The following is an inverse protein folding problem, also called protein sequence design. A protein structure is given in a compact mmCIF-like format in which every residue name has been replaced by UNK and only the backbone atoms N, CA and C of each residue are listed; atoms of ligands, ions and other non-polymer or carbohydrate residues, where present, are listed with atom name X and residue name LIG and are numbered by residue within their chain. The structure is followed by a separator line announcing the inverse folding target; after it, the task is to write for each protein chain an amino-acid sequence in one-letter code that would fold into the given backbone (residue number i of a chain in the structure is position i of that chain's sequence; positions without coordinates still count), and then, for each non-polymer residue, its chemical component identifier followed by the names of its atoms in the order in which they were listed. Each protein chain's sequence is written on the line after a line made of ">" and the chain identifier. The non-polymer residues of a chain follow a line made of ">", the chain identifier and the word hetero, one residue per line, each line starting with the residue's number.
data_IF_605594427459
#
_entry.id   IF_605594427459
#
_cell.length_a   1.000
_cell.length_b   1.000
_cell.length_c   1.000
_cell.angle_alpha   90.00
_cell.angle_beta   90.00
_cell.angle_gamma   90.00
#
_symmetry.space_group_name_H-M   'P 1'
#
loop_
_entity.id
_entity.type
_entity.pdbx_description
1 polymer ?
#
# COMPACT_ATOMS: atom_id res chain seq x y z
N UNK A 1 61.73 20.52 23.74
CA UNK A 1 61.29 20.09 22.53
C UNK A 1 61.84 18.86 22.54
N UNK A 2 60.68 17.48 22.72
CA UNK A 2 61.58 16.12 22.80
C UNK A 2 61.79 15.37 21.57
N UNK A 3 62.74 15.37 20.84
CA UNK A 3 63.11 14.55 20.07
C UNK A 3 62.40 13.14 19.70
N UNK A 4 61.84 13.16 18.52
CA UNK A 4 60.82 11.76 18.41
C UNK A 4 62.00 10.24 18.07
N UNK A 5 61.34 9.74 19.18
CA UNK A 5 62.34 8.36 18.83
C UNK A 5 61.65 7.59 17.56
N UNK A 6 62.45 7.27 16.96
CA UNK A 6 62.38 6.77 15.11
C UNK A 6 62.61 5.31 15.74
N UNK A 7 61.21 4.70 15.94
CA UNK A 7 60.61 3.15 16.00
C UNK A 7 61.34 2.36 14.79
N UNK A 8 62.08 1.32 15.00
CA UNK A 8 62.46 0.27 14.32
C UNK A 8 60.98 -0.05 13.67
N UNK A 9 60.73 0.15 12.27
CA UNK A 9 59.57 -0.83 11.43
C UNK A 9 59.92 -2.16 11.71
N UNK A 10 58.67 -2.90 12.12
CA UNK A 10 58.47 -4.46 12.38
C UNK A 10 57.94 -4.87 11.36
N UNK A 11 58.60 -5.69 10.32
CA UNK A 11 57.46 -5.81 9.11
C UNK A 11 56.67 -7.25 9.40
N UNK A 12 55.26 -7.07 9.17
CA UNK A 12 55.28 -8.24 9.25
C UNK A 12 54.99 -9.15 8.05
N UNK A 13 55.70 -10.34 7.94
CA UNK A 13 55.73 -11.43 7.01
C UNK A 13 54.65 -12.04 6.95
N UNK A 14 53.70 -12.09 7.52
CA UNK A 14 52.08 -12.81 7.49
C UNK A 14 50.97 -12.07 6.55
N UNK A 15 51.27 -10.26 7.05
CA UNK A 15 50.62 -9.95 5.87
C UNK A 15 51.15 -9.73 3.77
N UNK A 16 50.52 -10.14 2.95
CA UNK A 16 50.76 -10.16 2.05
C UNK A 16 50.49 -8.13 1.25
N UNK A 17 51.63 -7.73 1.94
CA UNK A 17 51.26 -6.15 1.21
C UNK A 17 51.13 -5.70 -0.21
N UNK A 18 51.37 -6.91 -1.05
CA UNK A 18 50.55 -6.60 -2.35
C UNK A 18 49.12 -6.73 -2.42
N UNK A 19 48.79 -7.57 -1.93
CA UNK A 19 47.09 -7.65 -1.64
C UNK A 19 46.62 -6.92 -0.83
N UNK A 20 47.26 -6.36 -0.04
CA UNK A 20 46.82 -5.30 0.52
C UNK A 20 46.52 -3.89 0.08
N UNK A 21 47.55 -3.65 -1.02
CA UNK A 21 47.52 -2.67 -2.08
C UNK A 21 46.57 -2.62 -3.24
N UNK A 22 46.21 -4.00 -3.41
CA UNK A 22 45.58 -4.09 -4.41
C UNK A 22 44.05 -3.98 -3.61
N UNK A 23 43.84 -4.59 -2.58
CA UNK A 23 42.51 -4.38 -1.73
C UNK A 23 42.18 -2.68 -1.77
N UNK A 24 43.27 -1.64 -1.11
CA UNK A 24 43.21 -0.16 -1.02
C UNK A 24 43.15 0.32 -2.28
N UNK A 25 43.68 -0.16 -3.80
CA UNK A 25 42.92 0.16 -4.97
C UNK A 25 41.91 -0.19 -5.57
N UNK A 26 41.18 -1.34 -5.01
CA UNK A 26 39.68 -1.83 -5.35
C UNK A 26 38.64 -0.58 -5.20
N UNK A 27 38.31 -0.03 -6.43
CA UNK A 27 37.52 1.17 -5.86
C UNK A 27 36.16 0.80 -5.68
N UNK A 28 35.12 1.11 -5.07
CA UNK A 28 33.46 0.56 -4.54
C UNK A 28 33.06 0.95 -6.22
N UNK A 29 32.14 -0.26 -6.85
CA UNK A 29 31.45 0.38 -7.82
C UNK A 29 30.17 0.78 -7.38
N UNK A 30 30.22 2.51 -7.31
CA UNK A 30 28.78 2.89 -6.68
C UNK A 30 27.49 2.95 -8.63
N UNK A 31 26.66 2.53 -8.05
CA UNK A 31 25.32 2.12 -8.90
C UNK A 31 25.08 3.58 -9.29
N UNK A 32 25.10 4.48 -8.09
CA UNK A 32 24.03 5.70 -8.74
C UNK A 32 24.75 7.18 -9.12
N UNK A 33 24.49 7.59 -10.17
CA UNK A 33 24.56 9.20 -10.74
C UNK A 33 25.24 9.51 -9.96
N UNK A 34 24.21 10.17 -9.00
CA UNK A 34 24.73 11.46 -7.84
C UNK A 34 26.09 11.53 -7.07
N UNK A 35 25.64 9.80 -6.59
CA UNK A 35 27.09 9.42 -5.44
C UNK A 35 28.41 9.75 -6.41
N UNK A 36 28.29 8.77 -7.79
CA UNK A 36 29.58 8.87 -8.76
C UNK A 36 30.19 10.14 -8.92
N UNK A 37 29.42 10.91 -9.50
CA UNK A 37 29.85 12.60 -9.60
C UNK A 37 30.20 12.83 -8.44
N UNK A 38 30.07 13.03 -7.17
CA UNK A 38 30.58 13.50 -6.27
C UNK A 38 31.76 12.58 -5.40
N UNK A 39 32.21 11.61 -5.80
CA UNK A 39 32.87 11.02 -5.19
C UNK A 39 34.15 11.01 -5.27
N UNK A 40 34.90 11.62 -4.58
CA UNK A 40 36.48 11.78 -4.35
C UNK A 40 37.39 10.59 -3.85
N UNK A 41 38.46 9.73 -4.75
CA UNK A 41 39.13 8.49 -4.64
C UNK A 41 39.91 9.37 -4.17
N UNK A 42 40.25 10.27 -3.50
CA UNK A 42 41.63 10.32 -2.28
C UNK A 42 41.22 10.29 -0.74
N UNK A 43 39.82 10.46 -0.59
CA UNK A 43 39.24 9.91 0.79
C UNK A 43 38.82 9.01 1.20
N UNK A 44 38.60 8.75 2.14
CA UNK A 44 37.93 7.13 2.88
C UNK A 44 36.84 6.94 2.24
N UNK A 45 35.83 5.56 2.38
CA UNK A 45 34.61 5.91 1.65
C UNK A 45 33.41 6.46 2.93
N UNK A 46 34.01 6.50 3.76
CA UNK A 46 33.54 6.97 5.10
C UNK A 46 33.21 8.30 5.41
N UNK A 47 34.22 9.18 4.76
CA UNK A 47 34.30 11.01 4.79
C UNK A 47 33.81 11.05 3.36
N UNK A 48 33.56 10.22 2.56
CA UNK A 48 33.21 10.57 1.15
C UNK A 48 31.09 10.59 1.58
N UNK A 49 30.89 9.74 2.28
CA UNK A 49 29.30 9.52 2.85
C UNK A 49 29.17 10.46 3.62
N UNK A 50 29.95 10.92 4.89
CA UNK A 50 29.73 11.55 5.79
C UNK A 50 29.78 12.73 5.43
N UNK A 51 30.67 13.74 4.36
CA UNK A 51 30.41 14.64 3.51
C UNK A 51 29.41 15.06 2.51
N UNK A 52 28.56 13.97 1.97
CA UNK A 52 27.75 14.15 1.31
C UNK A 52 26.01 14.03 2.49
N UNK A 53 26.40 13.71 3.51
CA UNK A 53 25.57 13.35 4.61
C UNK A 53 25.01 12.16 4.68
N UNK A 54 25.70 11.15 4.23
CA UNK A 54 25.28 9.62 4.43
C UNK A 54 26.10 8.94 5.18
N UNK A 55 25.73 7.76 5.46
CA UNK A 55 26.23 6.97 7.19
C UNK A 55 26.73 5.71 6.49
N UNK A 56 27.64 4.83 6.63
CA UNK A 56 28.36 4.24 6.04
C UNK A 56 27.54 3.28 7.36
N UNK A 57 27.02 2.98 8.41
CA UNK A 57 26.86 1.89 9.67
C UNK A 57 25.28 2.89 10.05
N UNK A 58 24.41 2.25 9.98
CA UNK A 58 23.30 2.69 10.20
C UNK A 58 22.93 2.24 12.17
N UNK A 59 23.62 1.17 12.29
CA UNK A 59 23.50 1.54 13.79
C UNK A 59 24.66 2.06 14.75
N UNK A 60 25.39 3.06 14.47
CA UNK A 60 26.17 3.91 14.96
C UNK A 60 25.68 5.40 14.74
N UNK A 61 24.44 5.62 14.19
CA UNK A 61 23.37 6.78 13.94
C UNK A 61 22.41 6.58 14.58
N UNK A 62 21.47 5.25 14.09
CA UNK A 62 20.73 4.93 15.39
C UNK A 62 20.74 3.97 16.19
N UNK A 63 21.96 3.84 17.54
CA UNK A 63 22.54 2.89 18.04
C UNK A 63 20.74 2.58 19.15
N UNK A 64 20.52 1.08 18.68
CA UNK A 64 19.56 0.39 19.58
C UNK A 64 19.72 0.61 20.64
N UNK A 65 18.86 0.90 21.76
CA UNK A 65 19.62 1.21 23.23
C UNK A 65 19.13 -0.63 23.39
N UNK A 66 20.24 -1.11 24.09
CA UNK A 66 20.56 -2.40 25.13
C UNK A 66 19.26 -2.33 25.96
N UNK A 67 19.22 -3.46 26.72
CA UNK A 67 18.59 -3.64 27.67
C UNK A 67 18.68 -2.83 29.09
N UNK A 68 20.30 -3.14 29.13
CA UNK A 68 21.13 -2.45 30.29
C UNK A 68 20.63 -0.70 30.02
N UNK A 69 20.66 -0.28 28.83
CA UNK A 69 20.32 1.45 28.68
C UNK A 69 19.20 1.41 29.21
N UNK A 70 18.13 0.59 29.15
CA UNK A 70 16.48 0.65 29.22
C UNK A 70 16.18 0.26 30.71
N UNK A 71 16.89 -0.02 31.43
CA UNK A 71 17.25 -0.42 33.10
C UNK A 71 17.39 1.05 34.04
N UNK A 72 17.61 1.46 33.36
CA UNK A 72 18.40 2.90 34.05
C UNK A 72 16.90 3.87 34.73
N UNK A 73 17.44 5.08 35.29
CA UNK A 73 16.44 6.05 35.47
C UNK A 73 16.15 6.68 33.92
N UNK A 74 14.68 6.40 33.73
CA UNK A 74 14.56 7.55 32.29
C UNK A 74 14.55 8.59 32.48
N UNK A 75 15.83 9.41 32.59
CA UNK A 75 15.74 11.14 32.53
C UNK A 75 14.56 11.60 31.65
N UNK A 76 13.54 12.41 32.07
CA UNK A 76 12.70 12.87 31.00
C UNK A 76 13.13 13.91 30.34
N UNK A 77 14.51 14.42 30.08
CA UNK A 77 14.96 15.55 29.20
C UNK A 77 16.45 14.95 28.57
N UNK A 78 16.63 13.53 27.67
CA UNK A 78 17.28 13.60 26.83
C UNK A 78 16.13 13.87 25.52
N UNK A 79 15.72 15.35 25.11
CA UNK A 79 16.21 16.02 23.98
C UNK A 79 17.08 15.85 24.00
N UNK A 80 17.97 14.99 23.38
CA UNK A 80 19.82 15.00 22.67
C UNK A 80 19.53 16.46 22.09
N UNK A 81 21.37 17.07 23.03
CA UNK A 81 21.63 18.31 22.31
C UNK A 81 21.99 18.03 20.66
N UNK A 82 21.13 19.10 19.97
CA UNK A 82 20.56 18.54 18.42
C UNK A 82 22.20 18.82 17.98
N UNK A 83 23.72 17.98 17.89
CA UNK A 83 24.80 18.12 17.74
C UNK A 83 24.64 19.26 16.49
N UNK A 84 25.41 20.65 17.10
CA UNK A 84 25.48 21.82 15.94
C UNK A 84 25.62 21.33 14.58
N UNK A 85 24.41 21.02 14.08
CA UNK A 85 24.49 20.48 12.25
C UNK A 85 25.32 21.17 11.68
N UNK A 86 26.34 21.19 11.43
CA UNK A 86 27.54 21.60 10.42
C UNK A 86 26.83 20.75 8.66
N UNK A 87 25.89 21.91 8.14
CA UNK A 87 25.44 21.11 6.50
C UNK A 87 26.44 20.76 6.21
N UNK A 88 26.43 19.43 5.93
CA UNK A 88 27.37 18.25 4.81
C UNK A 88 27.65 19.81 3.45
N UNK A 89 29.15 19.78 3.35
CA UNK A 89 29.49 20.27 2.45
C UNK A 89 28.76 20.25 1.13
N UNK A 90 28.67 18.51 0.37
CA UNK A 90 27.96 17.76 -0.52
C UNK A 90 26.12 17.70 0.07
N UNK A 91 25.98 18.55 0.19
CA UNK A 91 24.22 18.07 1.10
C UNK A 91 23.05 18.03 -0.29
N UNK A 92 23.56 18.41 -1.51
CA UNK A 92 22.74 18.23 -2.67
C UNK A 92 22.35 16.82 -2.88
N UNK A 93 23.32 16.18 -2.74
CA UNK A 93 23.19 14.82 -3.37
C UNK A 93 21.99 14.26 -2.47
N UNK A 94 22.01 14.55 -1.30
CA UNK A 94 20.74 14.01 -0.57
C UNK A 94 19.30 14.86 -1.05
N UNK A 95 19.63 15.83 -1.59
CA UNK A 95 18.18 16.50 -1.96
C UNK A 95 17.99 15.85 -3.06
N UNK A 96 19.11 15.42 -4.19
CA UNK A 96 18.26 15.03 -5.13
C UNK A 96 17.81 13.43 -5.10
N UNK A 97 18.42 12.49 -4.05
CA UNK A 97 18.70 11.28 -4.05
C UNK A 97 16.84 10.92 -3.15
N UNK A 98 16.16 12.28 -2.64
CA UNK A 98 15.01 12.26 -1.98
C UNK A 98 14.20 12.74 -2.66
N UNK A 99 14.46 13.19 -3.99
CA UNK A 99 13.72 13.73 -4.66
C UNK A 99 13.36 12.62 -5.69
N UNK A 100 14.47 11.95 -5.98
CA UNK A 100 14.31 10.61 -6.71
C UNK A 100 13.43 9.42 -5.94
N UNK A 101 13.61 9.11 -5.21
CA UNK A 101 12.95 8.33 -4.20
C UNK A 101 11.75 8.63 -3.96
N UNK A 102 11.11 9.80 -3.95
CA UNK A 102 9.91 10.64 -3.69
C UNK A 102 9.09 10.68 -4.91
N UNK A 103 9.56 10.65 -6.26
CA UNK A 103 8.69 10.41 -7.28
C UNK A 103 7.90 9.23 -7.23
N UNK A 104 6.85 9.70 -7.67
CA UNK A 104 5.45 8.79 -7.75
C UNK A 104 5.90 7.22 -8.44
N UNK A 105 5.44 5.91 -8.19
CA UNK A 105 5.74 4.92 -9.21
C UNK A 105 4.84 4.87 -9.17
N UNK A 106 4.66 4.16 -10.90
CA UNK A 106 3.08 4.20 -11.66
C UNK A 106 2.49 2.77 -11.22
N UNK A 107 1.66 2.50 -10.19
CA UNK A 107 1.47 1.42 -9.75
C UNK A 107 0.49 0.33 -11.60
N UNK A 108 1.30 -0.61 -11.65
CA UNK A 108 1.10 -1.50 -12.70
C UNK A 108 0.46 -2.47 -12.46
N UNK A 109 -0.55 -2.29 -11.90
CA UNK A 109 -1.59 -3.28 -11.17
C UNK A 109 -2.65 -3.41 -12.09
N UNK A 110 -2.67 -5.06 -12.79
CA UNK A 110 -3.75 -5.49 -13.91
C UNK A 110 -4.43 -6.47 -13.28
N UNK A 111 -5.70 -6.59 -13.23
CA UNK A 111 -6.73 -7.45 -12.97
C UNK A 111 -6.23 -8.92 -14.26
N UNK A 112 -6.47 -9.85 -13.74
CA UNK A 112 -6.57 -11.10 -14.85
C UNK A 112 -7.54 -11.22 -15.81
N UNK A 113 -7.97 -11.50 -17.08
CA UNK A 113 -8.58 -11.61 -17.94
C UNK A 113 -9.86 -12.26 -17.47
N UNK A 114 -9.84 -13.39 -16.71
CA UNK A 114 -10.99 -14.08 -15.72
C UNK A 114 -11.66 -13.09 -14.84
N UNK A 115 -10.85 -12.74 -13.87
CA UNK A 115 -11.31 -11.34 -13.51
C UNK A 115 -12.05 -10.32 -13.76
N UNK A 116 -11.39 -9.51 -14.88
CA UNK A 116 -12.23 -8.52 -15.62
C UNK A 116 -13.56 -9.16 -15.96
N UNK A 117 -13.59 -10.76 -16.85
CA UNK A 117 -14.35 -11.08 -17.38
C UNK A 117 -15.93 -11.41 -15.86
N UNK A 118 -15.36 -11.43 -14.37
CA UNK A 118 -16.37 -11.94 -13.87
C UNK A 118 -16.96 -10.75 -12.98
N UNK A 119 -16.08 -9.84 -13.04
CA UNK A 119 -16.21 -8.13 -12.41
C UNK A 119 -17.22 -7.96 -13.54
N UNK A 120 -17.14 -7.58 -14.91
CA UNK A 120 -17.78 -6.93 -15.83
C UNK A 120 -19.61 -7.91 -15.91
N UNK A 121 -19.45 -9.12 -15.83
CA UNK A 121 -20.72 -9.54 -15.63
C UNK A 121 -21.02 -9.46 -14.37
N UNK A 122 -20.45 -9.20 -13.11
CA UNK A 122 -21.10 -8.65 -11.86
C UNK A 122 -22.36 -6.88 -11.69
N UNK A 123 -20.97 -6.68 -12.53
CA UNK A 123 -21.41 -5.16 -13.08
C UNK A 123 -22.67 -5.26 -13.83
N UNK A 124 -22.84 -5.88 -15.09
CA UNK A 124 -23.62 -5.45 -15.66
C UNK A 124 -25.40 -6.54 -15.46
N UNK A 125 -24.76 -7.66 -14.44
CA UNK A 125 -26.19 -8.32 -13.69
C UNK A 125 -26.98 -7.13 -12.29
N UNK A 126 -26.01 -7.04 -11.98
CA UNK A 126 -26.53 -6.53 -10.60
C UNK A 126 -25.88 -4.82 -10.49
N UNK A 127 -25.20 -4.46 -11.10
CA UNK A 127 -25.03 -3.06 -11.30
C UNK A 127 -24.28 -2.51 -10.61
N UNK A 128 -23.88 -1.21 -10.02
CA UNK A 128 -22.95 -0.61 -8.84
C UNK A 128 -23.91 0.18 -7.74
N UNK A 129 -25.10 -0.11 -7.42
CA UNK A 129 -25.68 0.79 -6.74
C UNK A 129 -26.38 -0.98 -5.72
N UNK A 130 -25.74 -0.97 -4.68
CA UNK A 130 -25.67 -1.77 -3.47
C UNK A 130 -26.08 -0.50 -2.31
N UNK A 131 -26.69 0.29 -2.58
CA UNK A 131 -26.86 1.49 -1.53
C UNK A 131 -28.27 2.41 -1.89
N UNK A 132 -28.47 2.13 -3.49
CA UNK A 132 -29.27 3.56 -3.96
C UNK A 132 -30.50 2.59 -5.18
N UNK A 133 -31.09 1.44 -4.67
CA UNK A 133 -32.03 1.40 -5.43
C UNK A 133 -33.39 1.39 -4.95
N UNK A 134 -34.13 2.11 -4.87
CA UNK A 134 -35.26 2.99 -5.04
C UNK A 134 -35.17 3.00 -6.18
N UNK A 135 -36.50 1.92 -6.45
CA UNK A 135 -37.02 1.91 -8.87
C UNK A 135 -36.37 1.24 -9.17
N UNK A 136 -36.09 -0.49 -9.35
CA UNK A 136 -36.55 -1.16 -10.30
C UNK A 136 -37.63 -1.96 -9.19
N UNK A 137 -38.85 -1.42 -9.86
CA UNK A 137 -40.13 -2.22 -9.48
C UNK A 137 -40.06 -3.41 -10.39
N UNK A 138 -40.08 -4.57 -10.33
CA UNK A 138 -40.01 -5.93 -11.11
C UNK A 138 -41.54 -5.41 -11.22
N UNK A 139 -42.00 -5.51 -13.02
CA UNK A 139 -42.86 -5.26 -13.29
C UNK A 139 -43.68 -6.83 -13.60
N UNK A 140 -44.39 -7.03 -12.50
CA UNK A 140 -45.01 -8.37 -12.38
C UNK A 140 -46.37 -8.34 -13.32
N UNK A 141 -46.23 -8.58 -14.70
CA UNK A 141 -47.61 -9.32 -15.21
C UNK A 141 -48.42 -10.30 -14.95
N UNK A 142 -49.35 -9.90 -13.83
CA UNK A 142 -50.39 -10.46 -13.26
C UNK A 142 -50.65 -10.65 -12.10
N UNK A 143 -51.96 -10.78 -11.85
CA UNK A 143 -53.09 -10.31 -10.21
C UNK A 143 -52.27 -11.76 -9.07
N UNK A 144 -51.75 -11.67 -8.33
CA UNK A 144 -51.76 -12.51 -7.11
C UNK A 144 -52.81 -12.35 -5.84
N UNK A 145 -53.71 -12.94 -5.64
CA UNK A 145 -54.53 -13.07 -4.89
C UNK A 145 -53.97 -13.08 -3.24
N UNK A 146 -53.46 -11.90 -2.67
CA UNK A 146 -53.43 -11.69 -1.15
C UNK A 146 -54.03 -13.18 -0.25
N UNK A 147 -53.37 -14.26 -0.04
CA UNK A 147 -54.21 -14.93 1.01
C UNK A 147 -53.55 -14.68 2.24
N UNK A 148 -54.31 -13.71 3.02
CA UNK A 148 -53.70 -13.19 4.57
C UNK A 148 -53.79 -14.33 5.29
N UNK A 149 -52.65 -14.86 5.77
CA UNK A 149 -52.75 -16.28 6.93
C UNK A 149 -52.94 -15.28 8.26
N UNK A 150 -54.17 -15.14 9.18
CA UNK A 150 -54.75 -14.94 10.29
C UNK A 150 -54.23 -16.10 11.19
N UNK A 151 -53.00 -16.04 11.97
CA UNK A 151 -52.65 -16.55 13.17
C UNK A 151 -52.62 -15.55 14.67
N UNK A 152 -54.52 -14.90 15.04
CA UNK A 152 -54.39 -14.99 16.18
C UNK A 152 -54.49 -16.36 16.82
N UNK A 153 -54.12 -16.15 18.45
CA UNK A 153 -53.85 -15.76 19.91
C UNK A 153 -52.53 -16.39 20.87
N UNK A 154 -52.51 -15.10 20.81
CA UNK A 154 -51.93 -14.85 22.64
C UNK A 154 -52.18 -13.61 23.53
N UNK A 155 -52.86 -14.05 24.29
CA UNK A 155 -53.07 -13.09 25.08
C UNK A 155 -52.20 -12.75 25.78
N UNK A 156 -51.85 -11.09 25.90
CA UNK A 156 -50.87 -10.35 27.29
C UNK A 156 -51.30 -9.22 26.41
N UNK A 157 -51.82 -8.05 26.92
CA UNK A 157 -51.97 -6.38 26.63
C UNK A 157 -50.58 -5.61 26.45
N UNK A 158 -49.86 -5.82 25.37
CA UNK A 158 -48.74 -5.10 25.04
C UNK A 158 -48.93 -5.21 23.22
N UNK A 159 -49.56 -3.74 22.76
CA UNK A 159 -49.69 -3.32 21.64
C UNK A 159 -48.16 -2.64 21.11
N UNK A 160 -47.12 -3.53 20.96
CA UNK A 160 -45.96 -3.15 20.19
C UNK A 160 -46.76 -2.73 18.79
N UNK A 161 -46.86 -1.42 18.53
CA UNK A 161 -46.51 -0.77 17.37
C UNK A 161 -45.67 -1.05 16.64
N UNK A 162 -45.19 -2.17 16.13
CA UNK A 162 -43.55 -2.17 15.44
C UNK A 162 -44.44 -1.46 13.97
N UNK A 163 -44.38 -0.48 13.41
CA UNK A 163 -44.61 0.26 12.22
C UNK A 163 -44.15 -0.58 11.14
N UNK A 164 -45.12 -1.00 10.35
CA UNK A 164 -44.74 -2.03 9.35
C UNK A 164 -43.91 -1.36 8.36
N UNK A 165 -43.73 -0.29 8.38
CA UNK A 165 -42.96 0.62 7.70
C UNK A 165 -41.32 0.95 7.66
N UNK A 166 -41.19 0.11 9.16
CA UNK A 166 -39.19 0.08 9.58
C UNK A 166 -38.95 -1.52 8.72
N UNK A 167 -39.66 -2.24 8.80
CA UNK A 167 -39.04 -3.33 8.41
C UNK A 167 -39.05 -3.68 6.69
N UNK A 168 -39.44 -2.55 5.76
CA UNK A 168 -39.50 -2.43 4.00
C UNK A 168 -38.01 -1.70 4.20
N UNK A 169 -37.43 -1.16 4.54
CA UNK A 169 -36.17 0.05 4.55
C UNK A 169 -34.63 -0.90 4.77
N UNK A 170 -35.03 -1.89 5.82
CA UNK A 170 -33.53 -2.39 5.58
C UNK A 170 -33.31 -4.14 5.51
N UNK A 171 -34.61 -4.36 4.81
CA UNK A 171 -34.61 -5.72 3.89
C UNK A 171 -34.12 -5.78 2.49
N UNK A 172 -33.93 -4.89 1.96
CA UNK A 172 -33.45 -4.41 0.43
C UNK A 172 -32.46 -4.59 0.16
N UNK A 173 -31.28 -4.12 0.68
CA UNK A 173 -29.59 -3.78 0.80
C UNK A 173 -29.28 -5.23 0.79
N UNK A 174 -30.00 -5.89 1.88
CA UNK A 174 -29.06 -7.90 2.33
C UNK A 174 -29.59 -8.37 1.06
N UNK A 175 -30.45 -7.94 0.12
CA UNK A 175 -30.94 -9.43 -0.76
C UNK A 175 -30.18 -9.10 -2.04
N UNK A 176 -29.52 -7.64 -2.86
CA UNK A 176 -28.77 -8.00 -3.56
C UNK A 176 -27.07 -8.61 -3.35
N UNK A 177 -26.64 -8.20 -2.02
CA UNK A 177 -25.69 -8.75 -1.64
C UNK A 177 -25.86 -10.44 -2.05
N UNK A 178 -26.44 -10.90 -1.02
CA UNK A 178 -26.72 -12.67 -1.26
C UNK A 178 -27.20 -13.03 -2.42
N UNK A 179 -27.52 -12.45 -3.28
CA UNK A 179 -27.77 -12.54 -4.75
C UNK A 179 -26.51 -12.68 -5.69
N UNK A 180 -25.45 -11.91 -5.25
CA UNK A 180 -24.39 -11.85 -6.11
C UNK A 180 -23.42 -13.34 -5.37
N UNK A 181 -23.47 -13.06 -3.93
CA UNK A 181 -22.77 -14.50 -3.50
C UNK A 181 -23.28 -15.61 -3.71
N UNK A 182 -24.43 -15.64 -4.37
CA UNK A 182 -25.53 -17.04 -4.94
C UNK A 182 -25.54 -17.23 -6.74
N UNK A 183 -24.94 -16.24 -7.17
CA UNK A 183 -24.55 -16.21 -8.41
C UNK A 183 -23.56 -17.44 -9.13
N UNK A 184 -24.11 -17.98 -10.24
CA UNK A 184 -23.69 -19.16 -10.78
C UNK A 184 -21.88 -19.47 -11.60
N UNK A 185 -21.88 -17.50 -11.49
CA UNK A 185 -20.56 -17.56 -12.05
C UNK A 185 -19.36 -17.42 -10.92
N UNK A 186 -19.99 -17.30 -9.56
CA UNK A 186 -19.12 -17.13 -8.35
C UNK A 186 -18.73 -19.21 -7.92
N UNK A 187 -17.75 -19.24 -8.85
CA UNK A 187 -17.42 -20.69 -8.62
C UNK A 187 -16.59 -20.62 -7.32
N UNK A 188 -15.70 -20.10 -6.84
CA UNK A 188 -15.09 -19.93 -5.37
C UNK A 188 -16.08 -19.37 -4.56
N UNK A 189 -17.47 -19.53 -4.22
CA UNK A 189 -18.15 -18.80 -3.66
C UNK A 189 -17.75 -18.04 -2.89
N UNK A 190 -17.08 -16.91 -3.17
CA UNK A 190 -16.90 -15.42 -2.72
C UNK A 190 -18.36 -14.97 -2.33
N UNK A 191 -17.59 -14.23 -0.86
CA UNK A 191 -18.70 -13.60 0.09
C UNK A 191 -18.67 -12.25 -0.82
N UNK A 192 -20.15 -11.36 -0.39
CA UNK A 192 -20.45 -10.76 -1.25
C UNK A 192 -19.30 -8.95 -0.99
N UNK A 193 -18.65 -9.07 -0.03
CA UNK A 193 -17.67 -8.25 0.43
C UNK A 193 -16.48 -8.63 -0.13
N UNK A 194 -15.76 -9.71 -0.55
CA UNK A 194 -14.80 -10.30 -1.66
C UNK A 194 -15.31 -9.88 -2.86
N UNK A 195 -16.51 -9.97 -3.33
CA UNK A 195 -16.61 -9.78 -5.13
C UNK A 195 -16.60 -8.17 -5.13
N UNK A 196 -17.03 -7.44 -3.79
CA UNK A 196 -16.86 -5.69 -3.64
C UNK A 196 -15.56 -5.25 -3.95
N UNK A 197 -14.40 -6.03 -3.51
CA UNK A 197 -13.15 -5.72 -3.27
C UNK A 197 -12.70 -6.06 -5.06
N UNK A 198 -13.30 -6.91 -5.19
CA UNK A 198 -12.31 -7.37 -6.55
C UNK A 198 -13.25 -6.02 -7.94
N UNK A 199 -14.40 -5.84 -7.49
CA UNK A 199 -14.91 -4.97 -8.59
C UNK A 199 -14.37 -3.17 -8.06
N UNK A 200 -14.29 -3.01 -6.88
CA UNK A 200 -13.25 -2.03 -6.57
C UNK A 200 -11.98 -1.68 -6.95
N UNK A 201 -11.21 -2.96 -7.12
CA UNK A 201 -9.86 -3.10 -7.53
C UNK A 201 -10.10 -2.88 -9.08
N UNK A 202 -11.37 -3.37 -9.98
CA UNK A 202 -11.37 -3.36 -11.50
C UNK A 202 -11.76 -1.53 -11.66
N UNK A 203 -12.03 -1.29 -10.63
CA UNK A 203 -12.73 0.14 -10.78
C UNK A 203 -11.29 1.56 -10.78
N UNK A 204 -10.69 0.68 -10.10
CA UNK A 204 -9.21 1.45 -9.41
C UNK A 204 -8.26 1.29 -10.81
N UNK A 205 -8.39 0.36 -11.90
CA UNK A 205 -7.75 0.22 -12.76
C UNK A 205 -8.16 1.03 -13.89
N UNK A 206 -7.83 2.59 -14.35
CA UNK A 206 -8.50 2.88 -15.58
C UNK A 206 -8.05 2.14 -16.58
N UNK A 207 -7.58 1.62 -17.18
CA UNK A 207 -6.94 1.21 -18.52
C UNK A 207 -8.17 -0.38 -18.74
N UNK A 208 -8.71 -0.44 -17.94
CA UNK A 208 -9.47 -1.74 -18.25
C UNK A 208 -10.70 -1.25 -18.03
N UNK A 209 -10.95 -0.65 -16.90
CA UNK A 209 -12.73 -0.10 -16.61
C UNK A 209 -12.95 0.90 -17.90
N UNK A 210 -12.02 1.78 -18.71
CA UNK A 210 -12.26 2.14 -19.36
C UNK A 210 -12.55 1.29 -20.54
N UNK A 211 -12.16 0.46 -21.27
CA UNK A 211 -12.37 -0.16 -22.18
C UNK A 211 -13.59 -0.97 -21.99
N UNK A 212 -14.43 -1.13 -20.33
CA UNK A 212 -15.66 -1.58 -20.21
C UNK A 212 -16.58 -0.78 -20.59
N UNK A 213 -16.34 0.64 -19.90
CA UNK A 213 -17.24 1.69 -20.08
C UNK A 213 -17.62 2.34 -21.71
N UNK A 214 -16.46 1.61 -22.55
CA UNK A 214 -16.65 2.27 -23.97
C UNK A 214 -17.33 0.84 -24.68
N UNK A 215 -17.56 -0.21 -24.45
CA UNK A 215 -18.43 -1.72 -24.91
C UNK A 215 -19.87 -1.17 -24.31
N UNK A 216 -19.88 -0.52 -22.98
CA UNK A 216 -21.59 -0.18 -22.52
C UNK A 216 -21.65 0.90 -23.36
N UNK A 217 -21.24 1.62 -23.72
CA UNK A 217 -21.94 2.94 -24.37
C UNK A 217 -22.34 2.57 -25.91
N UNK A 218 -21.17 1.60 -26.32
CA UNK A 218 -21.30 0.92 -27.94
C UNK A 218 -22.80 0.07 -27.67
N UNK A 219 -23.32 -0.35 -26.30
CA UNK A 219 -24.33 -1.81 -26.32
C UNK A 219 -25.60 -0.79 -26.39
N UNK A 220 -25.53 0.48 -25.28
CA UNK A 220 -26.89 1.23 -25.53
C UNK A 220 -26.98 2.13 -26.63
N UNK A 221 -26.00 2.12 -27.51
CA UNK A 221 -26.02 3.10 -28.80
C UNK A 221 -27.00 1.82 -29.80
N UNK A 222 -26.60 1.18 -29.97
CA UNK A 222 -27.05 0.12 -30.62
C UNK A 222 -28.73 -0.37 -30.16
N UNK A 223 -29.21 -0.51 -28.85
CA UNK A 223 -30.21 -0.54 -28.44
C UNK A 223 -31.16 0.68 -28.82
N UNK A 224 -30.94 1.67 -28.74
CA UNK A 224 -31.64 3.20 -29.40
C UNK A 224 -31.85 3.33 -30.55
N UNK A 225 -31.48 2.66 -31.59
CA UNK A 225 -31.62 3.01 -33.36
C UNK A 225 -32.88 1.21 -33.47
#
# INVERSE_FOLDING_TARGET
>A
MGKVRKVRKKYNYNKNRRREWKKREKKSAVGCVQLKESWDESKTLSKNLQEMGLVLDPNKLLAVPSTKDNLGPRSVDKCLPVPNKSTPPKSFVITELEKEANRPQESHAKLSESEVLFCTHMLDRYGDDYKSSEDKTFRVRGPILAIHCDVTTVRDGSVCSFSAVQWRVLCSSTVLDKAMARDYRNYYQDTPKQIKRRINAFKNIPDQYNAYLESKKSTSKRNNT
#
